data_IF_721038796667
#
_entry.id   IF_721038796667
#
_cell.length_a   1.000
_cell.length_b   1.000
_cell.length_c   1.000
_cell.angle_alpha   90.00
_cell.angle_beta   90.00
_cell.angle_gamma   90.00
#
_symmetry.space_group_name_H-M   'P 1'
#
loop_
_entity.id
_entity.type
_entity.pdbx_description
1 polymer ?
#
# COMPACT_ATOMS: atom_id res chain seq x y z
N UNK A 1 -11.33 4.45 -31.74
CA UNK A 1 -12.82 3.53 -31.20
C UNK A 1 -12.46 3.38 -29.69
N UNK A 2 -13.13 3.41 -28.89
CA UNK A 2 -13.20 3.09 -27.21
C UNK A 2 -12.96 1.81 -27.39
N UNK A 3 -12.41 0.66 -26.63
CA UNK A 3 -12.19 -0.26 -26.27
C UNK A 3 -13.18 -1.03 -25.53
N UNK A 4 -14.08 -1.13 -26.26
CA UNK A 4 -15.40 -1.92 -25.10
C UNK A 4 -15.15 -3.24 -24.97
N UNK A 5 -15.49 -3.46 -23.51
CA UNK A 5 -14.83 -4.67 -22.60
C UNK A 5 -16.33 -5.41 -22.84
N UNK A 6 -16.49 -6.59 -23.97
CA UNK A 6 -17.48 -7.49 -24.43
C UNK A 6 -17.33 -8.84 -23.45
N UNK A 7 -15.95 -9.01 -22.03
CA UNK A 7 -16.90 -10.41 -21.82
C UNK A 7 -15.92 -9.83 -20.53
N UNK A 8 -16.24 -11.21 -19.44
CA UNK A 8 -15.27 -10.73 -18.30
C UNK A 8 -14.31 -10.89 -18.07
N UNK A 9 -13.35 -10.16 -17.41
CA UNK A 9 -11.87 -10.20 -17.44
C UNK A 9 -11.08 -10.02 -15.87
N UNK A 10 -10.39 -11.50 -15.97
CA UNK A 10 -9.55 -11.47 -14.63
C UNK A 10 -9.13 -10.23 -14.17
N UNK A 11 -9.16 -9.50 -12.94
CA UNK A 11 -8.54 -8.70 -12.26
C UNK A 11 -7.01 -8.78 -12.50
N UNK A 12 -6.27 -8.02 -13.12
CA UNK A 12 -5.38 -7.93 -13.17
C UNK A 12 -4.20 -7.12 -11.39
N UNK A 13 -2.97 -7.71 -11.96
CA UNK A 13 -1.57 -6.85 -11.22
C UNK A 13 -1.58 -5.40 -11.46
N UNK A 14 -1.41 -4.55 -10.66
CA UNK A 14 -1.02 -3.33 -10.65
C UNK A 14 0.73 -3.20 -11.59
N UNK A 15 0.40 -2.56 -12.86
CA UNK A 15 1.62 -2.42 -13.59
C UNK A 15 3.19 -1.42 -12.69
N UNK A 16 2.79 -1.09 -11.79
CA UNK A 16 3.64 0.06 -11.25
C UNK A 16 4.38 -1.14 -10.17
N UNK A 17 3.89 -1.83 -9.28
CA UNK A 17 4.17 -2.80 -8.31
C UNK A 17 4.48 -4.36 -8.75
N UNK A 18 3.25 -4.65 -9.18
CA UNK A 18 3.16 -5.83 -9.78
C UNK A 18 2.81 -7.24 -8.25
N UNK A 19 2.50 -6.11 -7.00
CA UNK A 19 2.41 -6.78 -5.95
C UNK A 19 1.10 -6.93 -5.56
N UNK A 20 0.40 -5.96 -5.61
CA UNK A 20 -1.36 -5.27 -5.65
C UNK A 20 -2.21 -5.27 -6.70
N UNK A 21 -3.46 -5.82 -6.38
CA UNK A 21 -4.52 -5.73 -7.84
C UNK A 21 -4.82 -4.18 -7.97
N UNK A 22 -5.40 -4.51 -9.60
CA UNK A 22 -5.41 -2.73 -9.84
C UNK A 22 -6.86 -2.53 -9.38
N UNK A 23 -7.02 -1.04 -9.34
CA UNK A 23 -8.27 -0.87 -8.45
C UNK A 23 -9.63 -0.83 -9.76
N UNK A 24 -10.79 -1.13 -9.69
CA UNK A 24 -12.20 -1.04 -10.18
C UNK A 24 -12.13 0.25 -11.03
N UNK A 25 -12.89 0.18 -11.85
CA UNK A 25 -13.32 1.32 -12.61
C UNK A 25 -14.73 1.51 -13.19
N UNK A 26 -15.29 1.07 -12.45
CA UNK A 26 -16.81 0.94 -12.69
C UNK A 26 -17.20 -0.53 -13.45
N UNK A 27 -18.61 -0.48 -14.15
CA UNK A 27 -18.83 -1.58 -15.30
C UNK A 27 -18.83 -1.37 -16.67
N UNK A 28 -18.76 -2.15 -17.66
CA UNK A 28 -19.00 -1.56 -19.14
C UNK A 28 -20.72 -1.91 -19.15
N UNK A 29 -20.71 -1.75 -21.07
CA UNK A 29 -22.17 -1.89 -21.00
C UNK A 29 -23.06 -2.64 -20.93
N UNK A 30 -22.28 -3.97 -20.84
CA UNK A 30 -22.45 -5.39 -20.68
C UNK A 30 -22.44 -6.35 -19.39
N UNK A 31 -22.25 -4.91 -18.24
CA UNK A 31 -22.04 -5.61 -17.03
C UNK A 31 -20.38 -5.52 -16.28
N UNK A 32 -19.78 -6.03 -17.00
CA UNK A 32 -18.44 -6.36 -16.65
C UNK A 32 -17.75 -5.44 -16.28
N UNK A 33 -16.85 -5.75 -15.16
CA UNK A 33 -16.21 -5.05 -14.52
C UNK A 33 -15.02 -4.48 -15.15
N UNK A 34 -14.48 -2.84 -15.29
CA UNK A 34 -13.53 -2.94 -15.75
C UNK A 34 -12.16 -2.07 -14.67
N UNK A 35 -11.34 -2.53 -15.13
CA UNK A 35 -10.19 -2.28 -13.87
C UNK A 35 -9.08 -0.97 -14.75
N UNK A 36 -8.23 -0.35 -13.38
CA UNK A 36 -7.37 0.51 -14.27
C UNK A 36 -5.77 0.29 -14.39
N UNK A 37 -5.25 0.79 -14.48
CA UNK A 37 -3.63 0.02 -14.73
C UNK A 37 -3.32 0.12 -13.44
N UNK A 38 -3.49 1.27 -12.13
CA UNK A 38 -2.53 0.67 -11.10
C UNK A 38 -3.32 0.25 -9.67
N UNK A 39 -2.77 0.25 -9.01
CA UNK A 39 -3.67 0.20 -7.91
C UNK A 39 -3.80 1.45 -6.77
N UNK A 40 -4.74 1.25 -5.82
CA UNK A 40 -4.89 2.99 -4.97
C UNK A 40 -3.71 2.78 -4.58
N UNK A 41 -2.61 2.65 -4.43
CA UNK A 41 -1.57 3.22 -3.70
C UNK A 41 -0.32 3.67 -4.82
N UNK A 42 -0.22 2.65 -5.64
CA UNK A 42 0.26 3.31 -6.61
C UNK A 42 -0.29 4.29 -7.77
N UNK A 43 -1.31 4.50 -7.74
CA UNK A 43 -2.49 5.05 -8.34
C UNK A 43 -1.91 6.75 -7.95
N UNK A 44 -1.90 7.12 -6.52
CA UNK A 44 -1.85 7.55 -5.77
C UNK A 44 -0.44 8.38 -6.21
N UNK A 45 0.56 7.59 -5.99
CA UNK A 45 1.88 7.75 -6.03
C UNK A 45 2.58 8.49 -7.38
N UNK A 46 1.60 7.64 -8.57
CA UNK A 46 1.73 8.29 -9.83
C UNK A 46 0.98 9.81 -10.72
N UNK A 47 -0.25 9.77 -9.58
CA UNK A 47 -0.89 11.06 -10.12
C UNK A 47 -0.86 12.34 -9.36
N UNK A 48 -0.74 11.91 -8.01
CA UNK A 48 -0.85 12.75 -6.77
C UNK A 48 0.48 12.39 -6.38
N UNK A 49 1.68 12.91 -6.63
CA UNK A 49 2.92 13.30 -5.97
C UNK A 49 3.14 14.22 -4.50
N UNK A 50 1.51 15.26 -5.07
CA UNK A 50 2.12 16.07 -4.18
C UNK A 50 0.56 16.36 -3.49
N UNK A 51 -0.47 15.71 -2.45
CA UNK A 51 -0.73 15.82 -1.80
C UNK A 51 -0.33 16.46 -0.25
N UNK A 52 -0.39 17.45 -0.30
CA UNK A 52 0.22 18.05 0.73
C UNK A 52 2.28 17.93 1.42
N UNK A 53 2.72 17.89 0.13
CA UNK A 53 4.39 17.42 0.19
C UNK A 53 4.34 16.12 1.02
N UNK A 54 3.71 15.44 1.34
CA UNK A 54 4.34 13.67 1.41
C UNK A 54 4.33 13.36 0.30
N UNK A 55 5.38 12.83 0.35
CA UNK A 55 5.92 11.18 -0.60
C UNK A 55 4.84 9.88 0.08
N UNK A 56 4.14 9.45 -0.96
CA UNK A 56 3.57 7.94 -0.37
C UNK A 56 4.32 6.90 -0.70
N UNK A 57 5.72 6.97 -1.24
CA UNK A 57 6.50 5.83 -1.69
C UNK A 57 6.90 4.56 -0.52
N UNK A 58 6.98 5.71 0.42
CA UNK A 58 7.09 4.74 2.02
C UNK A 58 6.49 3.56 1.97
N UNK A 59 5.16 3.30 1.68
CA UNK A 59 3.82 2.82 1.76
C UNK A 59 4.30 1.48 0.73
N UNK A 60 4.99 1.51 -0.26
CA UNK A 60 5.44 0.70 -0.94
C UNK A 60 6.61 -0.24 -0.61
N UNK A 61 7.21 0.21 0.47
CA UNK A 61 8.43 -0.43 1.24
C UNK A 61 7.92 -1.73 2.30
N UNK A 62 6.48 -1.91 3.01
CA UNK A 62 5.98 -3.06 3.41
C UNK A 62 6.64 -4.22 2.75
N UNK A 63 7.65 -4.98 3.49
CA UNK A 63 8.04 -6.42 3.64
C UNK A 63 6.45 -7.56 3.98
N UNK A 64 7.09 -8.71 3.64
CA UNK A 64 6.20 -9.40 3.78
C UNK A 64 6.41 -10.25 5.54
N UNK A 65 7.10 -9.90 6.03
CA UNK A 65 7.35 -10.03 7.32
C UNK A 65 7.55 -9.12 8.48
N UNK A 66 7.76 -8.81 9.67
CA UNK A 66 7.76 -8.22 10.61
C UNK A 66 9.00 -8.16 10.93
N UNK A 67 9.72 -7.08 11.41
CA UNK A 67 10.84 -6.91 11.67
C UNK A 67 11.58 -7.18 12.94
N UNK A 68 10.67 -6.74 13.96
CA UNK A 68 10.58 -6.81 15.63
C UNK A 68 10.40 -8.24 15.98
N UNK A 69 10.00 -9.04 15.28
CA UNK A 69 9.45 -10.33 15.99
C UNK A 69 9.61 -11.08 14.96
N UNK A 70 9.57 -11.13 13.65
CA UNK A 70 9.94 -12.22 12.62
C UNK A 70 8.24 -13.14 12.29
N UNK A 71 6.94 -12.47 12.49
CA UNK A 71 5.84 -12.44 12.38
C UNK A 71 5.98 -12.59 10.44
N UNK A 72 5.95 -13.92 10.10
CA UNK A 72 5.27 -13.74 8.26
C UNK A 72 4.20 -13.79 8.00
N UNK A 73 3.22 -12.73 7.50
CA UNK A 73 2.16 -12.56 6.97
C UNK A 73 1.39 -13.15 5.60
N UNK A 74 0.25 -13.79 6.60
CA UNK A 74 -0.67 -14.59 5.07
C UNK A 74 -1.07 -13.35 4.53
N UNK A 75 -1.85 -12.31 5.05
CA UNK A 75 -2.20 -11.35 4.82
C UNK A 75 -1.36 -9.68 4.46
N UNK A 76 -1.19 -9.30 3.22
CA UNK A 76 -0.07 -7.61 3.44
C UNK A 76 -1.16 -6.73 4.77
N UNK A 77 -2.10 -7.45 4.86
CA UNK A 77 -3.12 -6.49 5.43
C UNK A 77 -2.72 -6.50 7.06
N UNK A 78 -2.17 -7.43 7.69
CA UNK A 78 -1.11 -7.80 9.03
C UNK A 78 0.27 -6.89 9.22
N UNK A 79 0.42 -6.63 8.40
CA UNK A 79 1.36 -6.05 8.64
C UNK A 79 1.50 -4.36 8.00
N UNK A 80 2.16 -3.73 8.63
CA UNK A 80 2.58 -1.99 8.32
C UNK A 80 3.75 -1.34 8.23
N UNK A 81 3.73 -0.54 7.36
CA UNK A 81 5.22 0.73 7.67
C UNK A 81 5.27 1.58 8.91
N UNK A 82 5.89 1.09 9.45
CA UNK A 82 6.61 2.25 10.89
C UNK A 82 7.87 3.36 10.41
N UNK A 83 8.05 4.01 10.94
CA UNK A 83 8.83 5.44 11.14
C UNK A 83 9.25 4.59 12.42
N UNK A 84 11.54 4.56 12.46
CA UNK A 84 11.86 4.00 13.61
C UNK A 84 12.15 5.25 14.52
N UNK A 85 12.22 6.40 13.92
CA UNK A 85 11.99 7.81 15.06
C UNK A 85 11.13 8.21 15.18
N UNK A 86 9.82 7.72 14.96
CA UNK A 86 8.52 8.27 15.23
C UNK A 86 8.40 9.22 14.28
N UNK A 87 8.97 10.27 13.68
CA UNK A 87 8.49 11.48 12.43
C UNK A 87 8.84 10.88 11.20
N UNK A 88 6.93 10.92 11.17
CA UNK A 88 6.08 11.08 10.00
C UNK A 88 7.12 11.56 8.93
N UNK A 89 7.42 12.69 8.91
CA UNK A 89 8.09 13.36 7.60
C UNK A 89 9.42 12.60 7.19
N UNK A 90 10.22 12.06 8.36
CA UNK A 90 10.97 11.36 7.72
C UNK A 90 11.32 9.98 7.16
N UNK A 91 11.11 10.19 5.47
CA UNK A 91 10.76 8.82 4.51
C UNK A 91 11.79 8.44 4.29
N UNK A 92 12.73 8.25 4.36
CA UNK A 92 14.21 7.70 3.85
C UNK A 92 13.85 6.23 4.54
N UNK A 93 14.58 5.76 3.31
CA UNK A 93 14.35 3.74 3.75
C UNK A 93 15.10 3.30 4.66
N UNK A 94 15.88 3.82 5.04
CA UNK A 94 16.90 3.26 6.28
C UNK A 94 15.88 4.08 7.65
N UNK A 95 14.92 4.70 7.65
CA UNK A 95 14.08 4.64 8.58
C UNK A 95 12.84 4.01 8.81
N UNK A 96 12.44 3.90 7.43
CA UNK A 96 11.65 2.94 7.69
C UNK A 96 11.61 1.35 7.88
N UNK A 97 10.34 0.71 9.12
CA UNK A 97 10.50 -0.72 9.25
C UNK A 97 9.16 -1.51 8.72
N UNK A 98 8.92 -2.32 8.39
CA UNK A 98 7.54 -3.32 8.41
C UNK A 98 7.34 -4.17 9.68
N UNK A 99 6.52 -3.62 10.71
CA UNK A 99 5.79 -4.36 11.62
C UNK A 99 4.53 -5.02 11.64
N UNK A 100 4.21 -5.53 12.38
CA UNK A 100 3.02 -6.65 12.43
C UNK A 100 2.13 -5.52 12.97
N UNK A 101 0.56 -6.23 13.11
CA UNK A 101 -0.15 -5.02 13.28
C UNK A 101 -0.03 -4.86 15.11
N UNK A 102 0.10 -5.97 15.88
CA UNK A 102 0.93 -6.28 17.32
C UNK A 102 1.69 -5.24 17.67
N UNK A 103 2.74 -5.58 16.78
CA UNK A 103 4.64 -5.05 17.36
C UNK A 103 4.04 -3.15 17.15
N UNK A 104 3.25 -2.86 16.20
CA UNK A 104 3.17 -1.63 15.78
C UNK A 104 2.49 -1.01 16.70
N UNK A 105 1.03 -1.34 17.01
CA UNK A 105 0.86 -1.03 18.29
C UNK A 105 0.92 -0.89 19.65
N UNK A 106 2.06 -1.74 19.93
CA UNK A 106 2.49 -2.34 21.53
C UNK A 106 3.91 -0.91 21.29
N UNK A 107 4.90 -0.82 20.11
CA UNK A 107 5.71 0.67 19.76
C UNK A 107 4.76 1.63 20.08
N UNK A 108 3.83 2.09 19.19
CA UNK A 108 2.78 3.06 19.60
C UNK A 108 2.23 3.80 21.22
N UNK A 109 2.00 2.76 21.85
CA UNK A 109 1.74 2.42 23.21
C UNK A 109 2.84 3.35 24.25
N UNK A 110 4.15 2.39 23.91
CA UNK A 110 5.37 2.70 24.63
C UNK A 110 5.97 4.50 24.29
N UNK A 111 6.01 4.81 23.10
CA UNK A 111 6.32 5.71 22.23
C UNK A 111 5.61 6.96 22.90
N UNK A 112 3.94 6.69 23.44
CA UNK A 112 3.38 7.81 23.93
C UNK A 112 3.33 7.68 25.37
N UNK A 113 3.45 6.80 26.23
CA UNK A 113 3.48 6.85 27.94
C UNK A 113 4.96 7.17 28.38
N UNK A 114 6.26 6.61 27.62
CA UNK A 114 7.01 7.06 28.06
C UNK A 114 7.85 8.28 27.60
N UNK A 115 7.02 9.30 27.37
CA UNK A 115 6.93 10.38 27.15
C UNK A 115 6.94 11.69 28.42
#
# INVERSE_FOLDING_TARGET
MKNIITAEQVRPLCVSCSKRLCRTNGKSKFGFVKYKKYCTICEKIVYNQKQNGRLLDYKLQKKNKCEKCGFVAEHHCQLDVDHIDGNKKNNNIDNLQTLCSNCHRLKTYQDNHDK
#
